data_IF_530444684521
#
_entry.id   IF_530444684521
#
_cell.length_a   1.000
_cell.length_b   1.000
_cell.length_c   1.000
_cell.angle_alpha   90.00
_cell.angle_beta   90.00
_cell.angle_gamma   90.00
#
_symmetry.space_group_name_H-M   'P 1'
#
loop_
_entity.id
_entity.type
_entity.pdbx_description
1 polymer ?
#
# COMPACT_ATOMS: atom_id res chain seq x y z
N UNK A 1 4.53 22.46 -41.59
CA UNK A 1 4.86 22.17 -40.24
C UNK A 1 3.48 21.80 -39.80
N UNK A 2 3.31 20.51 -39.18
CA UNK A 2 2.16 19.75 -38.46
C UNK A 2 1.40 20.37 -37.24
N UNK A 3 0.06 20.77 -37.01
CA UNK A 3 -0.08 21.38 -35.41
C UNK A 3 0.26 20.76 -34.40
N UNK A 4 0.81 19.06 -34.54
CA UNK A 4 1.52 18.35 -33.66
C UNK A 4 2.80 18.96 -33.57
N UNK A 5 3.74 18.88 -34.46
CA UNK A 5 5.00 19.34 -34.92
C UNK A 5 5.20 20.90 -33.65
N UNK A 6 4.32 21.99 -34.13
CA UNK A 6 4.14 23.42 -33.49
C UNK A 6 4.20 23.13 -31.76
N UNK A 7 2.94 22.30 -31.40
CA UNK A 7 2.71 21.72 -30.04
C UNK A 7 3.80 21.75 -29.21
N UNK A 8 4.36 20.64 -29.99
CA UNK A 8 6.36 19.87 -29.30
C UNK A 8 7.31 20.92 -29.28
N UNK A 9 7.80 21.57 -30.14
CA UNK A 9 8.37 22.47 -30.13
C UNK A 9 8.42 23.73 -29.78
N UNK A 10 6.81 24.28 -28.91
CA UNK A 10 6.87 24.96 -28.52
C UNK A 10 7.11 24.71 -27.07
N UNK A 11 6.54 23.23 -26.45
CA UNK A 11 6.98 22.91 -25.29
C UNK A 11 8.32 22.41 -24.86
N UNK A 12 8.69 22.13 -25.90
CA UNK A 12 10.36 21.53 -25.98
C UNK A 12 11.30 23.37 -25.41
N UNK A 13 11.17 24.20 -26.29
CA UNK A 13 11.67 25.45 -26.36
C UNK A 13 11.02 26.19 -24.87
N UNK A 14 9.46 26.91 -24.32
CA UNK A 14 9.40 27.26 -23.38
C UNK A 14 10.17 26.20 -22.24
N UNK A 15 10.33 24.71 -22.38
CA UNK A 15 10.80 24.55 -20.93
C UNK A 15 12.77 24.71 -20.89
N UNK A 16 13.48 24.77 -21.67
CA UNK A 16 14.59 25.15 -22.61
C UNK A 16 15.08 26.23 -21.56
N UNK A 17 16.32 26.52 -21.07
CA UNK A 17 16.66 27.60 -20.40
C UNK A 17 18.18 27.26 -21.55
N UNK A 18 17.82 27.92 -22.63
CA UNK A 18 19.22 28.11 -23.82
C UNK A 18 20.50 29.28 -23.38
N UNK A 19 20.50 29.25 -22.33
CA UNK A 19 21.68 30.45 -21.89
C UNK A 19 22.38 30.07 -20.97
N UNK A 20 22.22 28.52 -20.96
CA UNK A 20 23.66 27.57 -20.12
C UNK A 20 23.73 26.64 -21.19
N UNK A 21 25.40 25.79 -20.67
CA UNK A 21 25.76 25.40 -22.11
C UNK A 21 25.33 23.54 -21.86
N UNK A 22 24.79 23.34 -23.14
CA UNK A 22 24.27 21.79 -22.75
C UNK A 22 25.41 20.73 -22.60
N UNK A 23 26.68 21.22 -22.64
CA UNK A 23 27.72 20.04 -22.41
C UNK A 23 28.40 19.74 -21.12
N UNK A 24 28.18 21.32 -20.64
CA UNK A 24 28.10 21.41 -19.09
C UNK A 24 27.77 20.81 -18.11
N UNK A 25 26.24 21.58 -18.36
CA UNK A 25 25.12 20.96 -17.28
C UNK A 25 23.10 20.74 -18.37
N UNK A 26 23.49 19.37 -18.78
CA UNK A 26 22.25 19.49 -20.04
C UNK A 26 21.00 19.59 -19.50
N UNK A 27 20.61 18.96 -17.46
CA UNK A 27 19.13 19.39 -17.23
C UNK A 27 18.88 20.99 -17.06
N UNK A 28 20.17 21.63 -16.46
CA UNK A 28 19.53 23.29 -16.71
C UNK A 28 19.41 23.62 -17.92
N UNK A 29 19.79 23.43 -19.01
CA UNK A 29 19.86 23.52 -20.09
C UNK A 29 18.08 23.40 -20.82
N UNK A 30 18.27 21.55 -20.60
CA UNK A 30 16.64 21.01 -21.14
C UNK A 30 15.92 21.57 -20.21
N UNK A 31 15.69 21.78 -18.82
CA UNK A 31 14.75 21.96 -17.74
C UNK A 31 14.02 22.74 -17.31
N UNK A 32 15.44 24.28 -17.05
CA UNK A 32 16.07 24.94 -16.28
C UNK A 32 14.56 26.34 -16.44
N UNK A 33 13.69 26.40 -17.32
CA UNK A 33 12.89 27.41 -17.24
C UNK A 33 11.57 26.80 -16.81
N UNK A 34 11.22 25.55 -17.15
CA UNK A 34 10.81 24.59 -16.77
C UNK A 34 10.39 24.44 -15.40
N UNK A 35 11.27 24.16 -14.29
CA UNK A 35 11.65 24.40 -12.85
C UNK A 35 11.13 25.68 -12.33
N UNK A 36 11.60 26.91 -13.54
CA UNK A 36 10.80 28.27 -12.56
C UNK A 36 9.46 28.01 -12.95
N UNK A 37 8.73 28.22 -14.12
CA UNK A 37 7.17 28.06 -13.96
C UNK A 37 6.66 26.92 -13.56
N UNK A 38 7.63 26.02 -13.00
CA UNK A 38 6.04 24.85 -12.29
C UNK A 38 6.96 25.00 -10.40
N UNK A 39 6.55 26.12 -9.81
CA UNK A 39 6.41 25.71 -7.70
C UNK A 39 6.08 24.33 -7.70
N UNK A 40 6.79 23.71 -6.91
CA UNK A 40 6.26 22.45 -5.80
C UNK A 40 4.73 22.92 -5.12
N UNK A 41 3.65 22.58 -5.65
CA UNK A 41 2.42 22.58 -5.05
C UNK A 41 2.12 22.52 -3.68
N UNK A 42 1.37 23.26 -3.12
CA UNK A 42 1.02 23.20 -1.34
C UNK A 42 0.56 21.87 -0.93
N UNK A 43 0.00 21.06 -1.75
CA UNK A 43 -0.85 19.90 -1.18
C UNK A 43 0.12 18.16 -1.97
N UNK A 44 1.52 18.88 -2.48
CA UNK A 44 2.55 17.74 -2.47
C UNK A 44 3.62 18.21 -2.45
N UNK A 45 4.77 17.19 -2.31
CA UNK A 45 6.12 16.88 -1.55
C UNK A 45 7.21 17.27 -3.33
N UNK A 46 6.58 16.82 -4.41
CA UNK A 46 7.02 17.14 -5.85
C UNK A 46 6.49 17.48 -6.96
N UNK A 47 7.20 18.11 -7.76
CA UNK A 47 6.31 18.23 -9.02
C UNK A 47 7.28 17.87 -10.35
N UNK A 48 6.71 16.96 -10.95
CA UNK A 48 7.50 16.66 -12.64
C UNK A 48 6.49 16.81 -13.75
N UNK A 49 6.87 16.32 -14.74
CA UNK A 49 5.78 16.00 -16.06
C UNK A 49 4.77 14.24 -15.53
N UNK A 50 5.45 13.51 -14.88
CA UNK A 50 5.04 12.45 -14.39
C UNK A 50 3.74 12.78 -13.38
N UNK A 51 3.70 13.80 -12.50
CA UNK A 51 2.97 14.35 -11.69
C UNK A 51 1.75 14.84 -12.11
N UNK A 52 2.26 15.50 -13.18
CA UNK A 52 0.98 16.67 -14.20
C UNK A 52 0.38 15.70 -14.99
N UNK A 53 0.84 14.51 -15.68
CA UNK A 53 -0.41 13.94 -15.87
C UNK A 53 -0.47 12.64 -15.44
N UNK A 54 -0.29 12.42 -14.36
CA UNK A 54 -0.94 11.70 -13.15
C UNK A 54 -2.61 12.55 -12.56
N UNK A 55 -2.37 13.38 -12.49
CA UNK A 55 -3.20 14.62 -12.06
C UNK A 55 -3.99 14.73 -13.22
N UNK A 56 -3.63 14.99 -14.38
CA UNK A 56 -4.57 14.85 -15.89
C UNK A 56 -5.42 13.34 -15.72
N UNK A 57 -4.66 12.20 -15.63
CA UNK A 57 -5.37 11.15 -15.32
C UNK A 57 -6.28 11.06 -14.25
N UNK A 58 -6.22 11.59 -13.25
CA UNK A 58 -7.22 11.46 -11.94
C UNK A 58 -7.98 12.56 -12.37
N UNK A 59 -8.24 13.65 -12.48
CA UNK A 59 -8.73 14.86 -13.09
C UNK A 59 -10.42 13.80 -14.39
N UNK A 60 -9.71 13.18 -15.31
CA UNK A 60 -10.58 12.47 -16.18
C UNK A 60 -10.65 11.53 -15.29
N UNK A 61 -10.65 10.28 -14.53
CA UNK A 61 -11.29 9.43 -13.72
C UNK A 61 -12.68 9.86 -13.06
N UNK A 62 -12.20 10.91 -12.42
CA UNK A 62 -12.91 11.67 -11.60
C UNK A 62 -14.42 12.18 -12.38
N UNK A 63 -13.96 12.64 -13.72
CA UNK A 63 -15.26 13.19 -14.83
C UNK A 63 -15.98 11.52 -14.89
N UNK A 64 -15.11 10.90 -15.35
CA UNK A 64 -15.88 9.53 -15.58
C UNK A 64 -16.47 8.87 -14.52
N UNK A 65 -16.21 8.64 -13.54
CA UNK A 65 -16.75 8.16 -12.22
C UNK A 65 -18.08 8.68 -11.91
N UNK A 66 -17.97 10.23 -12.23
CA UNK A 66 -19.03 11.36 -11.85
C UNK A 66 -20.52 11.21 -13.14
N UNK A 67 -19.63 10.63 -14.16
CA UNK A 67 -20.60 10.81 -15.35
C UNK A 67 -21.74 9.64 -14.96
N UNK A 68 -23.20 10.23 -15.16
CA UNK A 68 -24.07 9.51 -15.38
C UNK A 68 -24.11 8.61 -16.42
N UNK A 69 -24.43 7.32 -15.67
CA UNK A 69 -25.13 6.12 -16.97
C UNK A 69 -25.99 6.03 -17.38
N UNK A 70 -26.05 6.77 -18.68
CA UNK A 70 -27.38 7.09 -19.83
C UNK A 70 -28.43 8.14 -18.91
N UNK A 71 -29.11 8.07 -19.76
CA UNK A 71 -30.63 8.62 -19.22
C UNK A 71 -32.02 8.07 -18.69
N UNK A 72 -31.24 8.40 -17.02
CA UNK A 72 -32.12 8.10 -16.08
C UNK A 72 -32.12 6.68 -15.41
N UNK A 73 -31.04 5.90 -16.13
CA UNK A 73 -30.78 4.58 -15.47
C UNK A 73 -30.30 4.57 -13.91
N UNK A 74 -30.27 4.05 -12.76
CA UNK A 74 -29.69 3.77 -11.94
C UNK A 74 -28.26 2.86 -12.15
N UNK A 75 -26.92 3.52 -11.13
CA UNK A 75 -26.22 2.66 -11.19
C UNK A 75 -26.09 1.17 -11.20
N UNK A 76 -25.89 0.67 -12.42
CA UNK A 76 -25.97 -1.10 -12.48
C UNK A 76 -24.85 -1.59 -11.46
N UNK A 77 -25.10 -1.88 -9.92
CA UNK A 77 -24.28 -2.36 -8.76
C UNK A 77 -23.65 -3.84 -8.93
N UNK A 78 -23.75 -4.38 -10.37
CA UNK A 78 -23.51 -5.76 -10.63
C UNK A 78 -22.22 -5.25 -11.66
N UNK A 79 -22.39 -4.53 -12.65
CA UNK A 79 -21.67 -4.23 -13.45
C UNK A 79 -19.96 -4.23 -12.39
N UNK A 80 -19.14 -4.37 -13.08
CA UNK A 80 -17.29 -4.08 -12.98
C UNK A 80 -17.39 -2.67 -12.62
N UNK A 81 -18.02 -1.83 -13.43
CA UNK A 81 -18.09 -0.30 -13.77
C UNK A 81 -18.88 0.36 -12.72
N UNK A 82 -20.52 0.06 -12.31
CA UNK A 82 -20.83 0.38 -11.51
C UNK A 82 -20.54 0.43 -10.29
N UNK A 83 -19.91 -0.92 -10.03
CA UNK A 83 -19.21 -1.10 -8.62
C UNK A 83 -18.21 -0.06 -8.17
N UNK A 84 -17.40 0.24 -9.33
CA UNK A 84 -16.54 1.19 -8.88
C UNK A 84 -17.07 2.42 -9.14
N UNK A 85 -17.87 3.15 -9.82
CA UNK A 85 -18.57 4.25 -9.40
C UNK A 85 -19.52 4.25 -8.04
N UNK A 86 -20.16 3.05 -8.02
CA UNK A 86 -20.62 3.16 -6.72
C UNK A 86 -19.74 3.65 -5.46
N UNK A 87 -18.94 2.77 -5.41
CA UNK A 87 -17.54 2.77 -4.22
C UNK A 87 -17.35 4.47 -4.61
N UNK A 88 -16.98 5.03 -5.40
CA UNK A 88 -16.36 5.95 -5.60
C UNK A 88 -17.59 7.26 -5.05
N UNK A 89 -18.71 6.83 -4.99
CA UNK A 89 -19.56 7.82 -4.65
C UNK A 89 -19.97 7.63 -2.61
N UNK A 90 -19.48 6.50 -2.33
CA UNK A 90 -19.52 6.27 -1.30
C UNK A 90 -18.22 6.72 -0.16
N UNK A 91 -17.28 6.65 -1.10
CA UNK A 91 -15.95 7.46 -0.58
C UNK A 91 -16.29 8.89 -0.48
N UNK A 92 -16.83 9.54 -1.45
CA UNK A 92 -16.91 10.75 -0.96
C UNK A 92 -18.28 11.66 0.20
N UNK A 93 -18.94 10.39 0.67
CA UNK A 93 -19.44 10.43 1.32
C UNK A 93 -19.56 10.52 2.83
N UNK A 94 -18.70 11.34 3.37
CA UNK A 94 -18.42 12.02 4.98
C UNK A 94 -19.15 11.48 5.67
N UNK A 95 -20.40 11.89 5.59
CA UNK A 95 -21.87 11.85 6.63
C UNK A 95 -21.92 10.65 6.72
N UNK A 96 -22.17 9.66 5.95
CA UNK A 96 -22.42 8.00 6.23
C UNK A 96 -21.19 7.33 6.51
N UNK A 97 -20.13 7.66 6.45
CA UNK A 97 -18.73 7.43 7.09
C UNK A 97 -18.69 7.78 8.99
N UNK A 98 -18.86 8.61 8.54
CA UNK A 98 -18.89 9.37 10.10
C UNK A 98 -19.89 8.61 11.06
N UNK A 99 -21.12 8.31 10.20
CA UNK A 99 -22.14 7.85 11.35
C UNK A 99 -21.73 6.45 11.27
N UNK A 100 -21.28 5.38 10.42
CA UNK A 100 -21.13 4.02 10.47
C UNK A 100 -19.42 3.60 10.78
N UNK A 101 -18.44 4.59 10.69
CA UNK A 101 -17.06 3.97 10.79
C UNK A 101 -16.60 3.48 12.47
N UNK A 102 -17.17 3.42 13.39
CA UNK A 102 -17.11 2.95 14.57
C UNK A 102 -17.62 1.55 14.42
N UNK A 103 -18.74 1.42 14.30
CA UNK A 103 -19.29 0.14 14.25
C UNK A 103 -18.82 -0.97 13.52
N UNK A 104 -18.96 -0.49 12.39
CA UNK A 104 -17.86 -1.65 10.98
C UNK A 104 -16.06 -1.59 11.58
N UNK A 105 -15.67 -0.63 12.78
CA UNK A 105 -13.89 -0.50 13.16
C UNK A 105 -14.59 -2.00 14.17
N UNK A 106 -15.35 -1.63 14.99
CA UNK A 106 -15.18 -2.64 16.89
C UNK A 106 -15.65 -4.11 15.70
N UNK A 107 -16.31 -4.31 14.89
CA UNK A 107 -16.71 -5.53 14.44
C UNK A 107 -15.76 -5.92 13.62
N UNK A 108 -14.63 -5.65 13.04
CA UNK A 108 -13.69 -5.97 12.51
C UNK A 108 -12.28 -6.50 13.57
N UNK A 109 -12.35 -5.94 14.62
CA UNK A 109 -11.61 -5.62 16.03
C UNK A 109 -11.80 -6.71 16.80
N UNK A 110 -12.87 -6.76 17.07
CA UNK A 110 -13.74 -8.19 17.54
C UNK A 110 -13.25 -9.42 16.81
N UNK A 111 -13.53 -9.53 15.14
CA UNK A 111 -13.01 -10.78 14.80
C UNK A 111 -11.95 -10.82 14.51
N UNK A 112 -10.87 -9.90 15.09
CA UNK A 112 -9.85 -10.40 15.65
C UNK A 112 -8.86 -10.89 16.59
N UNK A 113 -10.12 -10.63 17.85
CA UNK A 113 -10.28 -11.17 19.34
C UNK A 113 -9.71 -10.09 19.82
N UNK A 114 -9.79 -8.51 19.38
CA UNK A 114 -9.61 -7.63 20.34
C UNK A 114 -8.21 -6.83 19.96
N UNK A 115 -8.20 -5.34 20.13
CA UNK A 115 -6.82 -4.68 19.98
C UNK A 115 -6.51 -4.02 21.41
N UNK A 116 -5.08 -4.57 22.18
CA UNK A 116 -4.61 -4.52 23.61
C UNK A 116 -4.79 -2.75 24.03
N UNK A 117 -4.54 -1.96 23.09
CA UNK A 117 -4.49 -0.69 23.18
C UNK A 117 -5.51 0.21 23.36
N UNK A 118 -6.92 -0.37 22.90
CA UNK A 118 -7.77 0.19 23.05
C UNK A 118 -8.98 -1.03 24.28
N UNK A 119 -7.60 -1.22 25.34
CA UNK A 119 -8.40 -2.20 26.79
C UNK A 119 -8.78 -3.29 26.26
N UNK A 120 -8.88 -3.89 25.13
CA UNK A 120 -9.20 -5.36 25.23
C UNK A 120 -8.26 -6.50 25.77
N UNK A 121 -8.94 -7.23 26.28
CA UNK A 121 -7.97 -8.20 27.09
C UNK A 121 -7.64 -9.10 25.91
N UNK A 122 -6.72 -9.17 26.01
CA UNK A 122 -5.98 -10.09 25.21
C UNK A 122 -6.29 -12.11 25.17
N UNK A 123 -6.49 -12.67 24.79
CA UNK A 123 -7.10 -14.41 25.41
C UNK A 123 -5.96 -15.27 25.16
N UNK A 124 -5.94 -15.70 25.97
CA UNK A 124 -4.49 -16.87 26.16
C UNK A 124 -4.11 -17.93 25.05
N UNK A 125 -5.56 -18.11 24.29
CA UNK A 125 -5.26 -18.63 22.88
C UNK A 125 -4.86 -18.04 21.62
N UNK A 126 -5.39 -16.62 21.47
CA UNK A 126 -5.09 -15.73 20.71
C UNK A 126 -3.70 -16.30 19.50
N UNK A 127 -4.07 -16.72 18.94
CA UNK A 127 -2.57 -17.17 18.02
C UNK A 127 -2.39 -15.72 16.65
N UNK A 128 -0.94 -15.38 16.77
CA UNK A 128 -0.42 -14.67 16.04
C UNK A 128 -0.57 -15.14 14.63
N UNK A 129 -0.31 -16.59 14.21
CA UNK A 129 -0.50 -17.06 13.25
C UNK A 129 -1.87 -17.29 12.18
N UNK A 130 -3.13 -16.93 13.16
CA UNK A 130 -4.42 -16.79 12.87
C UNK A 130 -4.79 -15.75 12.28
N UNK A 131 -4.34 -15.18 13.36
CA UNK A 131 -4.60 -13.34 13.11
C UNK A 131 -4.02 -12.53 12.16
N UNK A 132 -2.56 -12.85 11.89
CA UNK A 132 -2.00 -12.15 10.50
C UNK A 132 -2.80 -12.95 9.15
N UNK A 133 -2.76 -14.34 9.27
CA UNK A 133 -3.36 -14.88 8.22
C UNK A 133 -5.03 -14.34 7.71
N UNK A 134 -5.68 -14.19 9.12
CA UNK A 134 -7.27 -13.65 8.76
C UNK A 134 -6.76 -12.11 7.90
N UNK A 135 -5.63 -11.32 8.51
CA UNK A 135 -5.45 -10.42 7.79
C UNK A 135 -4.91 -10.31 6.62
N UNK A 136 -3.76 -10.81 6.22
CA UNK A 136 -3.46 -11.40 4.92
C UNK A 136 -4.86 -11.48 3.96
N UNK A 137 -5.38 -12.81 4.21
CA UNK A 137 -6.73 -13.10 3.71
C UNK A 137 -7.50 -12.02 3.24
N UNK A 138 -7.77 -11.49 3.85
CA UNK A 138 -9.23 -10.11 4.22
C UNK A 138 -8.67 -8.79 3.66
N UNK A 139 -7.61 -8.42 3.92
CA UNK A 139 -6.90 -7.22 3.93
C UNK A 139 -5.94 -7.22 3.07
N UNK A 140 -5.12 -8.00 2.73
CA UNK A 140 -3.94 -8.29 1.91
C UNK A 140 -2.56 -7.47 2.85
N UNK A 141 -2.75 -7.83 4.21
CA UNK A 141 -1.43 -7.67 5.24
C UNK A 141 -0.68 -7.91 4.54
N UNK A 142 0.63 -7.05 4.86
CA UNK A 142 2.20 -6.72 4.73
C UNK A 142 3.17 -6.64 5.49
N UNK A 143 2.64 -7.29 6.79
CA UNK A 143 3.26 -6.13 8.49
C UNK A 143 4.17 -7.17 8.59
N UNK A 144 4.28 -8.65 9.29
CA UNK A 144 5.49 -8.89 9.42
C UNK A 144 6.15 -9.68 8.35
N UNK A 145 5.32 -9.91 7.58
CA UNK A 145 5.70 -10.54 6.01
C UNK A 145 5.16 -10.48 5.02
N UNK A 146 5.25 -10.63 3.92
CA UNK A 146 4.36 -10.25 2.95
C UNK A 146 4.25 -11.89 2.36
N UNK A 147 3.33 -11.81 2.35
CA UNK A 147 2.52 -13.58 1.64
C UNK A 147 1.94 -13.56 0.54
N UNK A 148 1.79 -13.94 -0.45
CA UNK A 148 1.24 -14.07 -1.94
C UNK A 148 1.27 -15.36 -2.54
N UNK A 149 0.52 -15.28 -3.87
CA UNK A 149 0.74 -16.65 -4.97
C UNK A 149 0.99 -15.80 -6.11
N UNK A 150 2.04 -16.21 -6.49
CA UNK A 150 2.67 -16.09 -7.68
C UNK A 150 3.67 -17.02 -8.63
N UNK A 151 3.64 -16.67 -9.93
CA UNK A 151 3.95 -17.73 -10.86
C UNK A 151 5.63 -17.64 -10.06
N UNK A 152 6.15 -19.39 -10.64
CA UNK A 152 6.96 -19.94 -10.07
C UNK A 152 8.34 -18.92 -10.97
N UNK A 153 9.19 -18.61 -10.68
CA UNK A 153 10.33 -17.84 -11.54
C UNK A 153 11.10 -19.32 -12.18
N UNK A 154 11.02 -20.24 -11.79
CA UNK A 154 11.93 -21.08 -12.07
C UNK A 154 11.30 -21.95 -13.38
N UNK A 155 9.60 -21.39 -12.78
CA UNK A 155 8.63 -22.60 -13.79
C UNK A 155 7.29 -21.63 -13.48
N UNK A 156 7.52 -21.11 -14.77
CA UNK A 156 6.29 -19.95 -14.90
C UNK A 156 4.98 -20.90 -15.46
N UNK A 157 5.08 -22.14 -15.80
CA UNK A 157 3.20 -22.98 -15.67
C UNK A 157 2.65 -23.10 -14.53
N UNK A 158 3.90 -23.23 -13.57
CA UNK A 158 2.69 -23.15 -11.94
C UNK A 158 3.27 -21.72 -11.15
N UNK A 159 1.84 -21.61 -10.25
CA UNK A 159 1.77 -20.97 -8.95
C UNK A 159 2.68 -21.77 -8.29
N UNK A 160 3.26 -20.46 -6.95
CA UNK A 160 3.30 -21.21 -5.52
C UNK A 160 3.57 -19.89 -4.54
N UNK A 161 3.10 -20.69 -3.52
CA UNK A 161 3.21 -19.47 -2.28
C UNK A 161 4.66 -19.05 -2.13
N UNK A 162 4.55 -17.79 -2.00
CA UNK A 162 5.57 -16.49 -1.97
C UNK A 162 5.89 -15.81 -0.85
N UNK A 163 6.60 -15.81 0.12
CA UNK A 163 7.08 -14.94 1.30
C UNK A 163 8.34 -14.17 0.84
N UNK A 164 8.19 -12.72 1.25
CA UNK A 164 8.93 -11.78 1.44
C UNK A 164 8.98 -11.02 2.36
N UNK A 165 10.16 -10.29 2.47
CA UNK A 165 9.72 -8.76 3.83
C UNK A 165 9.15 -7.84 3.78
N UNK A 166 8.55 -7.41 4.74
CA UNK A 166 7.24 -6.65 4.55
C UNK A 166 7.78 -4.63 3.85
N UNK A 167 6.83 -4.79 4.00
CA UNK A 167 6.72 -3.16 3.66
C UNK A 167 6.54 -2.24 4.33
N UNK A 168 7.75 -1.86 5.04
CA UNK A 168 7.83 -0.43 6.17
C UNK A 168 6.58 0.79 5.71
N UNK A 169 6.03 1.09 7.26
CA UNK A 169 4.99 2.42 7.21
C UNK A 169 5.85 3.53 7.70
N UNK A 170 7.19 3.85 7.63
CA UNK A 170 7.52 5.32 7.72
C UNK A 170 8.63 4.70 6.49
N UNK A 171 7.80 4.91 5.12
CA UNK A 171 9.06 5.31 4.34
C UNK A 171 10.03 3.82 3.84
N UNK A 172 11.33 4.45 4.44
CA UNK A 172 12.33 3.24 4.23
C UNK A 172 12.67 3.33 5.75
N UNK A 173 13.74 1.90 5.91
CA UNK A 173 14.73 1.50 6.48
C UNK A 173 15.45 2.12 7.38
N UNK A 174 15.91 3.16 7.14
CA UNK A 174 16.87 4.53 7.42
C UNK A 174 15.93 5.68 8.35
N UNK A 175 14.71 5.37 8.24
CA UNK A 175 13.95 6.42 9.01
C UNK A 175 14.28 5.55 10.50
N UNK A 176 14.25 4.62 10.63
CA UNK A 176 14.33 3.47 11.82
C UNK A 176 15.38 3.35 12.55
N UNK A 177 16.45 3.42 11.33
CA UNK A 177 17.77 2.74 12.14
C UNK A 177 18.71 3.97 12.71
N UNK A 178 18.93 4.85 11.75
CA UNK A 178 19.09 6.37 12.27
C UNK A 178 19.03 6.97 13.42
N UNK A 179 19.99 7.79 14.24
CA UNK A 179 19.76 8.38 15.71
C UNK A 179 18.60 9.10 15.99
N UNK A 180 18.78 9.93 15.05
CA UNK A 180 18.03 11.38 15.52
C UNK A 180 17.14 11.53 14.31
N UNK A 181 15.81 11.25 13.90
CA UNK A 181 15.02 10.74 12.78
C UNK A 181 13.68 12.01 13.31
N UNK A 182 13.63 13.19 12.54
CA UNK A 182 11.86 13.51 12.62
C UNK A 182 10.84 12.85 12.38
N UNK A 183 11.14 12.04 11.55
CA UNK A 183 10.35 11.12 10.85
C UNK A 183 9.65 9.94 12.05
N UNK A 184 10.48 9.26 12.54
CA UNK A 184 10.52 8.62 13.58
C UNK A 184 9.11 8.93 14.61
N UNK A 185 9.87 10.30 14.80
CA UNK A 185 9.27 10.94 15.87
C UNK A 185 7.56 11.37 15.43
N UNK A 186 7.60 11.97 14.10
CA UNK A 186 6.31 12.08 13.83
C UNK A 186 5.78 11.00 13.53
N UNK A 187 6.17 9.89 13.55
CA UNK A 187 5.36 8.67 13.28
C UNK A 187 4.97 7.93 14.76
N UNK A 188 5.65 8.34 15.75
CA UNK A 188 5.58 8.29 17.08
C UNK A 188 4.06 8.46 17.60
N UNK A 189 4.49 10.12 17.39
CA UNK A 189 3.42 11.38 17.32
C UNK A 189 1.61 10.71 16.79
N UNK A 190 1.66 10.00 15.38
CA UNK A 190 0.44 9.73 14.57
C UNK A 190 0.26 8.80 15.31
N UNK A 191 0.87 7.60 15.40
CA UNK A 191 0.11 6.45 16.14
C UNK A 191 -0.22 6.83 17.26
N UNK A 192 0.32 7.55 18.19
CA UNK A 192 -0.13 8.14 19.55
C UNK A 192 -1.81 9.22 19.44
N UNK A 193 -1.85 9.65 18.50
CA UNK A 193 -2.45 10.45 18.41
C UNK A 193 -4.12 10.08 17.63
N UNK A 194 -3.69 8.85 17.40
CA UNK A 194 -5.04 7.99 15.92
C UNK A 194 -5.43 6.98 17.37
N UNK A 195 -4.35 6.73 18.74
CA UNK A 195 -5.14 5.60 19.41
C UNK A 195 -6.12 6.50 20.40
N UNK A 196 -5.40 7.56 20.71
CA UNK A 196 -6.40 8.48 21.44
C UNK A 196 -7.84 9.06 20.42
N UNK A 197 -7.75 9.48 19.64
CA UNK A 197 -8.98 9.61 18.48
C UNK A 197 -9.69 8.40 18.81
N UNK A 198 -9.09 6.89 19.34
CA UNK A 198 -9.85 5.64 18.96
C UNK A 198 -10.26 5.26 20.41
N UNK A 199 -10.09 6.44 21.18
CA UNK A 199 -10.25 6.18 22.70
C UNK A 199 -9.54 5.47 23.86
N UNK A 200 -8.59 5.57 23.23
CA UNK A 200 -7.58 4.59 24.20
C UNK A 200 -7.12 5.65 25.06
N UNK A 201 -6.75 4.98 26.63
CA UNK A 201 -6.45 6.27 27.77
C UNK A 201 -5.11 6.73 27.70
N UNK A 202 -4.87 8.15 27.35
CA UNK A 202 -3.83 9.14 26.75
C UNK A 202 -2.56 8.42 27.47
N UNK A 203 -2.21 7.92 28.73
CA UNK A 203 -0.86 7.56 28.80
C UNK A 203 -0.47 6.39 28.51
N UNK A 204 -1.73 4.86 28.54
CA UNK A 204 -1.63 4.24 27.91
C UNK A 204 -1.51 4.02 26.15
N UNK A 205 -2.43 5.39 25.56
CA UNK A 205 -1.67 5.24 24.23
C UNK A 205 -0.57 5.80 24.02
N UNK A 206 0.51 6.26 24.43
CA UNK A 206 1.87 7.15 24.70
C UNK A 206 3.05 5.59 24.71
N UNK A 207 2.53 5.06 25.89
CA UNK A 207 3.42 3.77 25.84
C UNK A 207 2.94 2.52 25.03
N UNK A 208 2.22 2.27 24.56
CA UNK A 208 1.49 1.74 23.40
C UNK A 208 1.96 1.77 21.68
N UNK A 209 2.05 3.13 21.88
CA UNK A 209 2.60 3.78 20.80
C UNK A 209 4.10 3.38 20.48
N UNK A 210 4.72 3.76 21.87
CA UNK A 210 6.67 3.18 21.92
C UNK A 210 6.48 1.86 21.86
N UNK A 211 6.20 1.19 22.28
CA UNK A 211 6.11 -0.41 21.75
C UNK A 211 6.42 -0.58 20.17
N UNK A 212 4.71 -0.35 19.77
CA UNK A 212 4.32 -0.64 18.38
C UNK A 212 5.81 -0.22 17.60
N UNK A 213 6.28 1.00 18.16
CA UNK A 213 7.57 1.82 16.90
C UNK A 213 8.78 0.61 17.55
N UNK A 214 8.90 0.53 18.55
CA UNK A 214 9.83 -0.09 19.37
C UNK A 214 9.68 -1.47 18.55
N UNK A 215 8.58 -2.36 17.89
CA UNK A 215 8.72 -3.48 17.46
C UNK A 215 9.08 -3.50 16.29
N UNK A 216 8.42 -2.29 15.35
CA UNK A 216 8.68 -2.15 14.11
C UNK A 216 10.12 -1.64 13.32
N UNK A 217 10.79 -0.81 14.75
CA UNK A 217 11.95 -0.68 14.61
C UNK A 217 13.15 -2.17 14.45
N UNK A 218 12.62 -2.90 15.52
CA UNK A 218 13.29 -3.90 15.28
C UNK A 218 13.54 -4.86 14.13
N UNK A 219 11.85 -5.08 13.83
CA UNK A 219 11.80 -5.59 12.36
C UNK A 219 12.30 -5.25 11.01
N UNK A 220 12.41 -3.38 11.42
CA UNK A 220 12.69 -2.83 10.02
C UNK A 220 14.39 -3.25 10.14
N UNK A 221 15.03 -3.03 11.52
CA UNK A 221 16.61 -3.92 11.61
C UNK A 221 17.06 -5.22 10.87
N UNK A 222 16.29 -5.93 10.82
CA UNK A 222 16.54 -7.04 10.07
C UNK A 222 16.02 -7.88 8.67
N UNK A 223 15.46 -6.57 7.98
CA UNK A 223 14.91 -6.34 6.62
C UNK A 223 16.20 -6.12 5.84
N UNK A 224 16.33 -6.47 4.74
CA UNK A 224 17.88 -6.67 4.09
C UNK A 224 17.43 -4.87 2.84
N UNK A 225 18.15 -4.55 2.88
CA UNK A 225 18.49 -3.41 2.27
C UNK A 225 18.54 -3.44 1.19
N UNK A 226 17.64 -2.59 0.32
CA UNK A 226 16.96 -2.69 -1.21
C UNK A 226 18.29 -3.08 -2.37
N UNK A 227 19.50 -2.47 -1.92
CA UNK A 227 20.78 -2.72 -2.96
C UNK A 227 21.30 -3.99 -2.95
N UNK A 228 21.02 -4.65 -1.72
CA UNK A 228 21.16 -6.08 -1.43
C UNK A 228 20.28 -6.99 -2.01
N UNK A 229 19.13 -7.18 -2.68
CA UNK A 229 18.01 -7.43 -3.26
C UNK A 229 17.98 -7.07 -4.89
N UNK A 230 18.68 -7.00 -5.55
CA UNK A 230 18.63 -6.81 -6.86
C UNK A 230 18.92 -7.63 -7.83
N UNK A 231 19.25 -8.71 -7.25
CA UNK A 231 19.38 -10.26 -7.93
C UNK A 231 18.52 -11.26 -7.22
N UNK A 232 17.47 -11.45 -7.89
CA UNK A 232 16.05 -12.20 -7.51
C UNK A 232 17.05 -13.49 -7.52
N UNK A 233 17.62 -14.25 -8.46
CA UNK A 233 18.40 -15.51 -8.83
C UNK A 233 18.93 -16.03 -7.12
N UNK A 234 19.71 -14.67 -6.71
CA UNK A 234 19.84 -15.22 -5.20
C UNK A 234 19.22 -15.18 -4.11
N UNK A 235 17.90 -14.30 -4.38
CA UNK A 235 16.97 -13.95 -2.85
C UNK A 235 16.09 -15.52 -3.02
N UNK A 236 16.17 -16.12 -4.06
CA UNK A 236 15.41 -17.16 -4.43
C UNK A 236 15.58 -18.76 -3.65
N UNK A 237 14.98 -18.86 -2.46
CA UNK A 237 15.19 -19.83 -1.62
C UNK A 237 13.63 -21.06 -2.21
N UNK A 238 13.60 -22.15 -2.54
CA UNK A 238 12.78 -22.47 -2.25
C UNK A 238 12.40 -23.75 -1.29
N UNK A 239 12.11 -23.70 -0.50
CA UNK A 239 11.61 -25.24 0.67
C UNK A 239 9.87 -25.92 0.91
N UNK A 240 10.35 -27.06 1.64
CA UNK A 240 8.41 -27.05 2.11
C UNK A 240 8.07 -26.52 3.78
N UNK A 241 6.82 -26.57 3.18
CA UNK A 241 6.50 -26.22 5.23
C UNK A 241 6.90 -26.99 6.06
N UNK A 242 6.96 -28.13 5.90
CA UNK A 242 8.23 -29.03 6.58
C UNK A 242 9.53 -28.79 7.24
N UNK A 243 10.32 -28.21 5.93
CA UNK A 243 12.04 -27.80 6.31
C UNK A 243 11.45 -26.21 6.81
N UNK A 244 10.72 -25.26 6.24
CA UNK A 244 10.14 -24.52 7.35
C UNK A 244 9.83 -24.60 8.71
N UNK A 245 9.00 -25.27 9.68
CA UNK A 245 8.90 -25.73 10.56
C UNK A 245 10.01 -26.24 11.17
N UNK A 246 10.84 -27.04 10.69
CA UNK A 246 12.34 -27.48 11.01
C UNK A 246 13.44 -26.33 11.56
N UNK A 247 13.32 -25.26 10.23
CA UNK A 247 14.30 -24.32 10.51
C UNK A 247 14.03 -22.86 11.20
N UNK A 248 12.75 -22.70 11.17
CA UNK A 248 11.87 -21.42 11.62
C UNK A 248 10.24 -21.71 12.53
N UNK A 249 11.20 -22.64 13.59
CA UNK A 249 9.97 -22.83 14.35
C UNK A 249 9.21 -21.83 15.18
N UNK A 250 9.33 -20.50 15.43
CA UNK A 250 8.86 -19.62 16.35
C UNK A 250 7.38 -19.09 15.72
N UNK A 251 6.90 -19.96 14.32
CA UNK A 251 6.01 -19.59 14.03
C UNK A 251 5.32 -20.65 12.96
N UNK A 252 3.89 -21.03 13.16
CA UNK A 252 3.12 -22.19 12.64
C UNK A 252 2.97 -21.76 11.24
N UNK A 253 3.58 -22.04 10.31
CA UNK A 253 3.77 -21.33 8.81
C UNK A 253 2.37 -22.37 8.36
N UNK A 254 2.07 -23.92 8.40
CA UNK A 254 1.41 -24.17 8.02
C UNK A 254 -0.14 -23.75 9.01
N UNK A 255 -0.45 -23.54 9.58
CA UNK A 255 -1.41 -23.22 10.44
C UNK A 255 -1.43 -21.39 9.79
N UNK A 256 -0.83 -20.98 9.92
CA UNK A 256 -0.34 -19.38 8.49
C UNK A 256 -1.27 -19.44 7.45
N UNK A 257 -0.93 -20.31 6.74
CA UNK A 257 -1.52 -20.63 4.96
C UNK A 257 -2.50 -21.30 5.13
N UNK A 258 -3.20 -22.19 6.24
CA UNK A 258 -3.86 -22.61 6.49
C UNK A 258 -5.51 -21.58 6.42
N UNK A 259 -4.88 -20.90 7.45
CA UNK A 259 -5.92 -19.49 7.81
C UNK A 259 -5.53 -18.94 6.43
N UNK A 260 -4.95 -18.56 5.98
CA UNK A 260 -4.78 -17.62 4.34
C UNK A 260 -6.19 -18.48 3.53
N UNK A 261 -5.83 -19.67 3.75
CA UNK A 261 -6.52 -19.99 2.72
C UNK A 261 -8.03 -20.84 3.07
N UNK A 262 -8.48 -20.21 4.25
CA UNK A 262 -9.60 -20.94 4.70
C UNK A 262 -10.92 -20.85 4.15
N UNK A 263 -11.10 -20.21 3.51
CA UNK A 263 -12.48 -19.65 2.78
C UNK A 263 -12.20 -19.76 0.94
N UNK A 264 -11.03 -20.33 0.71
CA UNK A 264 -10.81 -20.16 -0.42
C UNK A 264 -11.04 -22.12 -0.77
N UNK A 265 -12.07 -22.58 -1.91
CA UNK A 265 -12.33 -23.80 -2.66
C UNK A 265 -11.52 -23.85 -3.83
N UNK A 266 -11.37 -25.49 -4.14
CA UNK A 266 -10.71 -25.85 -5.61
C UNK A 266 -12.11 -25.49 -6.11
N UNK A 267 -11.85 -25.75 -7.80
CA UNK A 267 -13.22 -25.61 -8.32
C UNK A 267 -14.09 -26.91 -8.33
N UNK A 268 -13.67 -27.94 -7.27
CA UNK A 268 -14.68 -29.39 -6.98
C UNK A 268 -15.29 -29.24 -5.75
N UNK A 269 -15.25 -27.77 -5.25
CA UNK A 269 -15.72 -27.50 -3.95
C UNK A 269 -14.99 -27.95 -2.79
N UNK A 270 -13.66 -28.65 -3.03
CA UNK A 270 -12.86 -28.88 -1.56
C UNK A 270 -12.00 -27.72 -1.65
N UNK A 271 -11.85 -27.83 -0.05
CA UNK A 271 -11.63 -26.36 0.67
C UNK A 271 -9.60 -26.88 0.16
N UNK A 272 -9.00 -26.00 0.42
CA UNK A 272 -7.36 -25.52 -0.41
C UNK A 272 -6.54 -25.60 1.29
N UNK A 273 -5.97 -26.47 1.38
CA UNK A 273 -4.98 -26.89 2.43
C UNK A 273 -3.95 -27.43 2.45
N UNK A 274 -2.40 -27.09 3.37
CA UNK A 274 -1.60 -27.30 2.90
C UNK A 274 -0.77 -28.02 4.21
N UNK A 275 -0.13 -29.10 3.76
CA UNK A 275 0.66 -30.01 4.35
C UNK A 275 2.32 -29.72 4.60
N UNK A 276 2.63 -30.32 4.97
CA UNK A 276 4.77 -30.27 5.28
C UNK A 276 4.98 -30.40 4.31
N UNK A 277 4.45 -31.20 2.73
CA UNK A 277 5.52 -31.28 1.98
C UNK A 277 4.90 -30.08 0.65
N UNK A 278 4.17 -28.96 0.98
CA UNK A 278 3.82 -27.99 0.45
C UNK A 278 4.99 -26.96 -0.28
N UNK A 279 5.36 -26.61 -0.94
CA UNK A 279 6.44 -25.78 -1.29
C UNK A 279 6.32 -24.38 -1.15
N UNK A 280 7.03 -23.75 -0.77
CA UNK A 280 7.24 -22.22 -0.22
C UNK A 280 8.63 -21.86 -1.41
N UNK A 281 8.40 -20.85 -2.06
CA UNK A 281 9.57 -19.90 -2.51
C UNK A 281 9.90 -18.57 -1.58
N UNK A 282 10.67 -18.39 -0.83
CA UNK A 282 11.10 -17.32 -0.07
C UNK A 282 11.99 -16.40 -0.36
N UNK A 283 11.92 -15.54 -0.52
CA UNK A 283 12.76 -14.13 -1.15
C UNK A 283 13.72 -13.77 0.00
N UNK A 284 14.72 -13.79 0.38
CA UNK A 284 15.66 -13.57 1.06
C UNK A 284 15.20 -14.13 2.71
N UNK A 285 15.92 -15.39 2.85
CA UNK A 285 15.83 -16.64 3.70
C UNK A 285 16.12 -15.92 5.21
N UNK A 286 17.47 -14.66 4.78
CA UNK A 286 18.09 -14.48 6.47
C UNK A 286 17.26 -13.11 6.94
N UNK A 287 16.19 -12.84 6.01
CA UNK A 287 15.13 -12.19 6.85
C UNK A 287 14.29 -12.97 7.93
N UNK A 288 13.75 -14.02 7.52
CA UNK A 288 12.82 -15.26 7.96
C UNK A 288 13.60 -15.59 9.28
N UNK A 289 14.65 -16.07 8.97
CA UNK A 289 15.45 -16.82 10.03
C UNK A 289 15.68 -15.62 11.54
N UNK A 290 16.00 -14.40 10.83
CA UNK A 290 16.05 -13.58 11.93
C UNK A 290 15.19 -13.13 12.70
N UNK A 291 13.32 -13.09 12.02
CA UNK A 291 12.29 -13.11 12.16
C UNK A 291 12.24 -14.05 13.26
N UNK A 292 12.48 -15.14 13.21
CA UNK A 292 12.00 -16.70 13.92
C UNK A 292 12.74 -15.81 15.23
N UNK A 293 14.07 -15.68 15.11
CA UNK A 293 14.77 -15.46 16.15
C UNK A 293 14.29 -14.06 17.20
N UNK A 294 13.66 -12.98 16.34
CA UNK A 294 13.07 -11.89 17.05
C UNK A 294 11.61 -11.70 17.23
N UNK A 295 11.17 -13.05 17.05
CA UNK A 295 9.43 -12.63 17.53
C UNK A 295 9.24 -13.01 19.29
N UNK A 296 10.36 -14.72 19.18
CA UNK A 296 9.80 -14.51 21.35
C UNK A 296 10.85 -13.48 21.79
N UNK A 297 11.31 -12.61 21.41
CA UNK A 297 11.68 -11.76 21.98
C UNK A 297 10.55 -10.71 22.49
N UNK A 298 9.92 -10.78 22.09
CA UNK A 298 8.32 -9.74 22.51
C UNK A 298 7.28 -10.67 22.63
N UNK A 299 6.50 -9.57 23.66
CA UNK A 299 5.92 -10.08 24.47
C UNK A 299 4.25 -10.07 23.09
N UNK A 300 3.62 -11.28 23.40
CA UNK A 300 1.77 -11.45 22.29
C UNK A 300 1.75 -10.26 21.93
N UNK A 301 1.12 -9.87 23.23
CA UNK A 301 0.55 -8.33 23.13
C UNK A 301 1.00 -7.55 22.43
N UNK A 302 2.39 -6.92 22.10
CA UNK A 302 3.34 -6.11 21.17
C UNK A 302 2.94 -6.68 20.17
N UNK A 303 3.17 -7.95 19.90
CA UNK A 303 3.18 -8.03 18.19
C UNK A 303 1.79 -7.79 17.54
N UNK A 304 0.67 -8.47 18.61
CA UNK A 304 -1.04 -7.64 18.34
C UNK A 304 -1.10 -6.50 18.15
N UNK A 305 -0.68 -5.95 19.10
CA UNK A 305 -0.99 -4.03 19.07
C UNK A 305 0.03 -3.43 17.69
N UNK A 306 1.08 -4.21 17.42
CA UNK A 306 2.30 -3.65 15.87
C UNK A 306 0.78 -4.39 14.66
N UNK A 307 0.27 -5.41 14.94
CA UNK A 307 -0.03 -6.43 13.51
C UNK A 307 -1.66 -5.11 13.27
N UNK A 308 -2.55 -5.45 14.65
CA UNK A 308 -3.79 -3.86 15.01
C UNK A 308 -3.40 -2.69 14.30
N UNK A 309 -2.29 -2.21 14.78
CA UNK A 309 -2.19 -0.78 13.95
C UNK A 309 -1.65 -0.36 12.78
N UNK A 310 -0.88 -1.73 12.55
CA UNK A 310 -0.84 -1.59 10.79
C UNK A 310 -1.82 -2.14 9.91
N UNK A 311 -3.01 -2.88 10.14
CA UNK A 311 -3.74 -2.79 9.68
C UNK A 311 -4.79 -1.64 9.90
N UNK A 312 -5.01 -0.92 10.56
CA UNK A 312 -5.53 0.59 10.59
C UNK A 312 -5.11 1.53 10.09
N UNK A 313 -4.18 1.46 9.88
CA UNK A 313 -3.19 2.16 9.28
C UNK A 313 -3.23 2.18 7.93
N UNK A 314 -3.12 1.07 7.18
CA UNK A 314 -3.29 0.67 5.62
C UNK A 314 -4.29 0.64 5.20
N UNK A 315 -5.58 0.18 5.79
CA UNK A 315 -6.86 -0.30 5.88
C UNK A 315 -7.80 0.92 5.73
N UNK A 316 -7.64 1.53 7.02
CA UNK A 316 -9.62 2.34 7.60
C UNK A 316 -8.46 3.77 7.69
N UNK A 317 -7.31 3.88 7.71
CA UNK A 317 -7.16 5.29 8.00
C UNK A 317 -7.05 6.41 7.25
N UNK A 318 -6.58 6.56 6.12
CA UNK A 318 -7.13 6.79 5.19
C UNK A 318 -8.66 7.28 4.10
N UNK A 319 -9.23 6.83 4.89
CA UNK A 319 -10.62 6.84 4.13
C UNK A 319 -11.65 7.12 5.05
N UNK A 320 -10.88 7.78 6.73
CA UNK A 320 -11.98 8.33 7.53
C UNK A 320 -12.06 9.64 7.79
N UNK A 321 -12.95 10.12 7.87
CA UNK A 321 -13.45 11.45 8.04
C UNK A 321 -12.25 12.50 9.16
N UNK A 322 -12.69 13.89 9.07
CA UNK A 322 -11.96 14.31 10.35
C UNK A 322 -12.96 13.68 11.54
N UNK A 323 -11.70 13.72 12.43
CA UNK A 323 -10.54 13.99 13.04
C UNK A 323 -9.43 13.10 12.16
N UNK A 324 -10.01 11.81 12.05
CA UNK A 324 -8.80 11.15 11.52
C UNK A 324 -7.61 11.61 10.42
N UNK A 325 -8.13 12.32 9.68
CA UNK A 325 -7.76 13.16 7.94
C UNK A 325 -6.59 14.28 8.52
N UNK A 326 -6.59 14.50 9.64
CA UNK A 326 -5.90 15.51 10.52
C UNK A 326 -5.01 15.14 10.67
N UNK A 327 -4.40 14.17 11.53
CA UNK A 327 -3.65 13.32 12.58
C UNK A 327 -2.75 12.70 11.36
N UNK A 328 -3.47 12.35 10.25
CA UNK A 328 -2.31 11.91 8.79
C UNK A 328 -1.48 13.42 7.96
N UNK A 329 -2.26 14.19 7.88
CA UNK A 329 -1.83 15.41 7.28
C UNK A 329 -1.02 16.32 8.07
N UNK A 330 -0.81 15.84 9.77
CA UNK A 330 0.07 16.43 10.61
C UNK A 330 1.30 15.66 10.50
N UNK A 331 1.40 14.77 10.59
CA UNK A 331 2.13 13.52 10.07
C UNK A 331 2.86 14.12 8.80
N UNK A 332 2.60 14.13 7.54
CA UNK A 332 3.19 15.11 6.35
C UNK A 332 3.28 16.39 6.50
N UNK A 333 2.51 17.07 6.83
CA UNK A 333 3.34 18.92 7.53
C UNK A 333 4.36 18.52 8.60
N UNK A 334 4.31 17.88 8.79
CA UNK A 334 5.90 18.01 9.91
C UNK A 334 6.85 17.76 9.16
N UNK A 335 6.64 16.66 8.53
CA UNK A 335 7.70 16.75 7.49
C UNK A 335 8.22 17.47 5.98
N UNK A 336 7.38 18.71 6.23
CA UNK A 336 7.37 19.33 4.95
C UNK A 336 7.05 18.27 3.49
N UNK A 337 5.96 17.38 3.16
CA UNK A 337 5.45 16.91 2.47
C UNK A 337 4.47 17.28 1.66
N UNK A 338 3.77 18.05 2.59
CA UNK A 338 2.56 18.27 2.51
C UNK A 338 2.20 19.98 3.31
N UNK A 339 1.86 21.18 2.70
CA UNK A 339 1.13 22.31 3.83
C UNK A 339 -0.18 22.43 3.63
N UNK A 340 -1.18 22.23 2.72
CA UNK A 340 -2.30 21.61 2.72
C UNK A 340 -2.72 19.86 2.72
N UNK A 341 -4.14 20.04 2.82
CA UNK A 341 -4.84 18.77 2.57
C UNK A 341 -5.39 18.50 1.48
N UNK A 342 -4.85 17.68 0.78
CA UNK A 342 -5.87 17.06 -0.44
C UNK A 342 -7.04 16.97 -0.64
N UNK A 343 -7.72 17.37 -1.43
CA UNK A 343 -9.46 17.14 -1.31
C UNK A 343 -9.37 15.97 -1.69
N UNK A 344 -10.65 15.07 -0.41
CA UNK A 344 -11.31 14.18 -0.67
C UNK A 344 -11.34 12.95 -2.11
N UNK A 345 -11.98 13.95 -3.00
CA UNK A 345 -11.86 13.46 -3.93
C UNK A 345 -11.05 12.53 -5.00
N UNK A 346 -9.66 13.32 -4.53
CA UNK A 346 -8.05 12.41 -5.46
C UNK A 346 -7.91 10.77 -4.12
N UNK A 347 -8.17 11.21 -3.21
CA UNK A 347 -7.97 9.96 -2.29
C UNK A 347 -8.80 8.81 -2.81
N UNK A 348 -10.11 8.89 -2.60
CA UNK A 348 -11.13 8.45 -3.83
C UNK A 348 -10.84 7.69 -5.00
N UNK A 349 -10.27 8.79 -6.15
CA UNK A 349 -10.51 7.98 -7.50
C UNK A 349 -9.06 7.11 -7.33
N UNK A 350 -7.85 7.60 -6.38
CA UNK A 350 -6.62 6.67 -6.12
C UNK A 350 -6.78 5.69 -5.51
N UNK A 351 -7.55 5.48 -4.87
CA UNK A 351 -8.49 4.16 -3.78
C UNK A 351 -9.15 3.10 -4.59
N UNK A 352 -10.00 3.62 -5.46
CA UNK A 352 -10.74 2.96 -6.47
C UNK A 352 -10.12 2.35 -7.98
N UNK A 353 -9.00 3.15 -7.96
CA UNK A 353 -8.20 2.87 -9.60
C UNK A 353 -7.15 2.00 -8.75
N UNK A 354 -6.60 1.72 -7.49
CA UNK A 354 -5.80 0.45 -6.83
C UNK A 354 -6.65 -0.34 -6.15
N UNK A 355 -8.20 -0.15 -6.05
CA UNK A 355 -9.09 -1.54 -5.76
C UNK A 355 -9.81 -2.63 -6.82
N UNK A 356 -10.29 -1.69 -7.77
CA UNK A 356 -10.99 -2.19 -9.23
C UNK A 356 -9.83 -1.53 -10.57
N UNK A 357 -8.42 -1.50 -10.63
CA UNK A 357 -7.71 -1.06 -11.72
C UNK A 357 -8.09 -1.10 -13.06
N UNK A 358 -9.24 -2.51 -13.08
CA UNK A 358 -8.82 -3.49 -14.88
C UNK A 358 -10.22 -2.48 -14.89
N UNK A 359 -11.90 -2.21 -13.86
CA UNK A 359 -12.66 -1.15 -14.43
C UNK A 359 -12.29 0.33 -14.99
N UNK A 360 -11.96 0.89 -13.87
CA UNK A 360 -11.20 2.24 -13.83
C UNK A 360 -10.05 2.57 -15.25
N UNK A 361 -9.62 1.57 -15.45
CA UNK A 361 -8.65 1.23 -16.88
C UNK A 361 -9.65 1.42 -17.79
N UNK A 362 -10.80 0.47 -17.94
CA UNK A 362 -11.58 0.07 -19.14
C UNK A 362 -12.73 1.53 -19.25
N UNK A 363 -13.04 2.04 -18.76
CA UNK A 363 -13.86 3.59 -18.60
C UNK A 363 -12.61 4.21 -19.21
N UNK A 364 -11.65 4.58 -18.67
CA UNK A 364 -10.64 5.25 -19.49
C UNK A 364 -10.16 4.85 -20.57
N UNK A 365 -9.65 3.98 -20.87
CA UNK A 365 -9.07 3.63 -22.65
C UNK A 365 -10.57 4.01 -23.25
N UNK A 366 -11.32 3.61 -23.00
CA UNK A 366 -12.51 3.77 -24.20
C UNK A 366 -13.18 5.63 -24.37
N UNK A 367 -12.47 6.09 -23.38
CA UNK A 367 -13.07 7.53 -23.72
C UNK A 367 -11.42 8.29 -23.74
N UNK A 368 -10.13 8.09 -23.92
CA UNK A 368 -8.91 9.04 -24.00
C UNK A 368 -8.33 8.29 -24.57
N UNK A 369 -7.79 6.87 -25.21
CA UNK A 369 -6.65 6.02 -25.30
C UNK A 369 -7.27 5.81 -27.03
N UNK A 370 -6.60 6.78 -28.12
CA UNK A 370 -6.54 5.73 -29.35
C UNK A 370 -5.89 4.49 -29.98
N UNK A 371 -7.15 3.88 -30.29
CA UNK A 371 -6.75 2.54 -30.57
C UNK A 371 -6.03 2.25 -31.66
N UNK A 372 -5.45 3.38 -32.38
CA UNK A 372 -5.10 3.60 -34.24
C UNK A 372 -3.66 3.69 -33.75
N UNK A 373 -3.22 4.81 -32.51
CA UNK A 373 -1.71 4.94 -31.84
C UNK A 373 -1.24 3.77 -31.61
N UNK A 374 -1.67 2.89 -30.70
CA UNK A 374 -1.20 1.34 -30.80
C UNK A 374 -0.88 0.60 -31.61
N UNK A 375 -1.89 0.54 -32.99
CA UNK A 375 -1.06 -0.50 -33.70
C UNK A 375 -0.20 -0.21 -34.83
N UNK A 376 -0.31 1.40 -34.79
CA UNK A 376 0.73 2.10 -35.99
C UNK A 376 1.90 2.27 -35.69
N UNK A 377 2.30 2.76 -34.16
CA UNK A 377 3.56 3.17 -33.19
C UNK A 377 4.46 2.38 -32.32
N UNK A 378 3.23 1.96 -31.33
CA UNK A 378 3.96 1.30 -30.14
C UNK A 378 3.96 -0.14 -30.61
N UNK A 379 3.29 -0.99 -31.51
CA UNK A 379 3.24 -2.38 -31.83
C UNK A 379 4.57 -2.35 -32.88
N UNK A 380 4.83 -1.06 -33.41
CA UNK A 380 5.79 -0.63 -34.61
C UNK A 380 7.59 -0.68 -34.02
N UNK A 381 7.37 0.29 -32.74
CA UNK A 381 8.79 0.00 -31.92
C UNK A 381 9.07 -1.08 -31.43
N UNK A 382 7.80 -1.73 -30.89
CA UNK A 382 8.03 -3.21 -29.89
C UNK A 382 8.75 -3.89 -30.61
N UNK A 383 8.33 -4.65 -31.88
CA UNK A 383 8.88 -5.14 -32.99
C UNK A 383 9.77 -5.28 -33.64
N UNK A 384 10.78 -3.93 -33.77
CA UNK A 384 11.80 -3.42 -34.01
C UNK A 384 13.53 -3.43 -32.87
#
# INVERSE_FOLDING_TARGET
>A
MTPGCIRTASVILSSMNSSVDPCSDFYEYACGQWIRGHPIPDDAPSVSNFENLGQDLEFALKELLEEKIGREEAIDRESAIGKAKFFYKLCLNESEIFDNWRTTFDEVVAAFGGWPSLGHQLQDDVSIEKLYGDMVAKFRADSLFKATVQPDDKNSEKHVLLIDQPALNLFARDFYVLAENEERLAYLQLIRDVLVLLHAPSESATFDAEEIIEFETALANITMADDQRHDIAELYTKMTLGQMKEQLPNFDWQLFFNEVFRDITSKNGTRISFDENAEVVVYGVEFLRRLDKLLPQFEKRRVVNYLEWCWFFKTMLRDLPDPFALTIFKFYKTLNLMNVQKVRWHGCVTRINSLMPMATSSIYVKHHFDHEAKKQDLLGVCNR
#
